data_IF_699177033129
#
_entry.id   IF_699177033129
#
_cell.length_a   1.000
_cell.length_b   1.000
_cell.length_c   1.000
_cell.angle_alpha   90.00
_cell.angle_beta   90.00
_cell.angle_gamma   90.00
#
_symmetry.space_group_name_H-M   'P 1'
#
loop_
_entity.id
_entity.type
_entity.pdbx_description
1 polymer ?
#
# COMPACT_ATOMS: atom_id res chain seq x y z
N UNK A 1 10.89 -8.05 -27.43
CA UNK A 1 11.35 -6.88 -26.57
C UNK A 1 11.13 -7.31 -24.89
N UNK A 2 9.66 -7.44 -25.26
CA UNK A 2 9.35 -7.73 -23.08
C UNK A 2 9.97 -9.28 -22.74
N UNK A 3 10.35 -10.11 -23.35
CA UNK A 3 10.98 -11.14 -22.90
C UNK A 3 12.69 -10.56 -22.55
N UNK A 4 13.33 -9.77 -23.54
CA UNK A 4 14.42 -8.82 -23.54
C UNK A 4 14.24 -8.10 -22.40
N UNK A 5 13.41 -7.33 -21.96
CA UNK A 5 13.13 -6.55 -20.32
C UNK A 5 13.20 -7.68 -19.11
N UNK A 6 12.42 -8.50 -19.45
CA UNK A 6 12.17 -9.19 -17.99
C UNK A 6 14.16 -9.92 -17.65
N UNK A 7 14.58 -10.39 -18.42
CA UNK A 7 16.18 -10.68 -18.59
C UNK A 7 16.81 -9.70 -18.13
N UNK A 8 16.90 -8.60 -18.81
CA UNK A 8 17.41 -7.27 -18.23
C UNK A 8 17.20 -6.95 -16.47
N UNK A 9 15.80 -7.38 -16.46
CA UNK A 9 15.40 -6.73 -14.93
C UNK A 9 16.26 -8.27 -13.73
N UNK A 10 16.33 -9.17 -14.17
CA UNK A 10 17.32 -10.28 -13.63
C UNK A 10 18.72 -9.89 -13.79
N UNK A 11 18.94 -9.46 -14.64
CA UNK A 11 20.97 -8.95 -14.71
C UNK A 11 20.92 -7.33 -13.92
N UNK A 12 20.60 -6.86 -14.16
CA UNK A 12 20.31 -5.67 -13.23
C UNK A 12 19.73 -5.37 -11.88
N UNK A 13 20.61 -5.56 -10.78
CA UNK A 13 19.73 -5.99 -9.47
C UNK A 13 18.55 -4.63 -9.11
N UNK A 14 18.28 -3.77 -9.65
CA UNK A 14 17.25 -2.56 -9.32
C UNK A 14 15.62 -2.76 -10.14
N UNK A 15 15.82 -4.31 -10.81
CA UNK A 15 14.40 -4.82 -12.05
C UNK A 15 13.61 -5.66 -11.21
N UNK A 16 13.55 -5.93 -10.12
CA UNK A 16 12.77 -6.76 -9.20
C UNK A 16 11.85 -5.71 -8.12
N UNK A 17 11.92 -5.10 -8.20
CA UNK A 17 10.78 -4.29 -7.46
C UNK A 17 9.56 -3.85 -8.16
N UNK A 18 9.77 -4.30 -9.84
CA UNK A 18 8.24 -3.92 -10.57
C UNK A 18 8.10 -5.31 -10.75
N UNK A 19 8.50 -6.47 -10.07
CA UNK A 19 8.11 -7.85 -11.13
C UNK A 19 6.63 -8.11 -10.60
N UNK A 20 6.40 -8.11 -9.38
CA UNK A 20 5.25 -8.48 -8.71
C UNK A 20 4.06 -7.65 -9.52
N UNK A 21 4.39 -6.10 -9.91
CA UNK A 21 3.55 -5.59 -10.51
C UNK A 21 3.38 -5.95 -11.92
N UNK A 22 4.38 -6.49 -12.60
CA UNK A 22 4.49 -7.18 -13.95
C UNK A 22 3.51 -8.34 -13.96
N UNK A 23 3.22 -8.99 -12.96
CA UNK A 23 3.00 -10.56 -13.00
C UNK A 23 1.21 -9.98 -12.84
N UNK A 24 1.17 -8.93 -11.95
CA UNK A 24 -0.25 -8.26 -11.55
C UNK A 24 -1.05 -7.96 -12.89
N UNK A 25 0.10 -7.48 -13.93
CA UNK A 25 -0.55 -6.70 -14.74
C UNK A 25 -0.70 -7.30 -15.94
N UNK A 26 -0.13 -8.41 -16.10
CA UNK A 26 0.04 -9.50 -17.15
C UNK A 26 -0.16 -10.65 -16.53
N UNK A 27 -1.02 -11.43 -15.83
CA UNK A 27 -1.57 -12.79 -15.25
C UNK A 27 -1.40 -14.10 -16.37
N UNK A 28 -0.99 -15.25 -16.10
CA UNK A 28 -0.51 -16.26 -16.82
C UNK A 28 0.52 -15.85 -18.47
N UNK A 29 1.03 -15.05 -18.31
CA UNK A 29 2.00 -14.91 -19.35
C UNK A 29 3.22 -15.24 -19.72
N UNK A 30 3.68 -15.12 -18.23
CA UNK A 30 5.09 -15.28 -18.30
C UNK A 30 5.27 -16.42 -17.36
N UNK A 31 4.93 -17.39 -17.37
CA UNK A 31 5.01 -18.89 -15.97
C UNK A 31 5.70 -19.46 -16.25
N UNK A 32 6.93 -19.48 -17.54
CA UNK A 32 8.19 -20.20 -17.97
C UNK A 32 9.32 -19.48 -16.96
N UNK A 33 9.32 -18.23 -16.56
CA UNK A 33 10.45 -17.63 -16.04
C UNK A 33 10.29 -17.98 -14.24
N UNK A 34 8.72 -18.24 -13.65
CA UNK A 34 8.83 -18.37 -12.84
C UNK A 34 9.84 -19.42 -12.04
N UNK A 35 10.44 -20.49 -12.56
CA UNK A 35 11.49 -21.67 -12.42
C UNK A 35 12.54 -21.05 -12.69
N UNK A 36 13.37 -20.43 -13.44
CA UNK A 36 14.11 -19.51 -13.13
C UNK A 36 14.43 -18.03 -12.15
N UNK A 37 13.92 -17.67 -11.57
CA UNK A 37 13.43 -16.77 -10.74
C UNK A 37 13.34 -17.92 -9.22
N UNK A 38 12.99 -18.68 -9.30
CA UNK A 38 13.74 -19.63 -8.21
C UNK A 38 14.78 -20.41 -8.09
N UNK A 39 15.49 -20.53 -9.08
CA UNK A 39 16.70 -20.90 -9.04
C UNK A 39 17.74 -19.72 -8.85
N UNK A 40 17.55 -18.03 -8.56
CA UNK A 40 18.44 -17.13 -8.29
C UNK A 40 17.54 -16.80 -6.80
N UNK A 41 16.79 -17.74 -6.05
CA UNK A 41 16.09 -16.74 -5.03
C UNK A 41 17.33 -16.45 -3.98
N UNK A 42 18.63 -17.06 -4.19
CA UNK A 42 19.40 -17.22 -3.06
C UNK A 42 20.93 -15.80 -3.18
N UNK A 43 20.10 -15.23 -4.51
CA UNK A 43 21.13 -14.12 -4.69
C UNK A 43 20.47 -12.89 -4.63
N UNK A 44 19.45 -12.58 -3.82
CA UNK A 44 18.29 -11.44 -3.94
C UNK A 44 18.63 -10.75 -2.03
N UNK A 45 19.26 -10.11 -2.08
CA UNK A 45 19.29 -9.60 -0.95
C UNK A 45 18.62 -8.04 -0.24
N UNK A 46 18.00 -7.71 -1.64
CA UNK A 46 17.28 -6.31 -1.34
C UNK A 46 15.61 -7.14 -0.69
N UNK A 47 15.38 -6.51 0.33
CA UNK A 47 14.10 -6.58 1.26
C UNK A 47 12.48 -6.84 0.07
N UNK A 48 12.74 -5.69 -0.68
CA UNK A 48 11.78 -5.58 -1.44
C UNK A 48 11.69 -6.21 -2.55
N UNK A 49 12.81 -7.18 -3.02
CA UNK A 49 12.69 -8.26 -3.73
C UNK A 49 12.05 -9.26 -3.57
N UNK A 50 12.82 -9.60 -2.55
CA UNK A 50 12.79 -10.62 -1.66
C UNK A 50 10.68 -10.62 -0.88
N UNK A 51 10.70 -9.54 -0.87
CA UNK A 51 8.76 -9.83 -0.88
C UNK A 51 7.89 -10.01 -1.80
N UNK A 52 8.89 -9.25 -2.88
CA UNK A 52 8.33 -9.63 -4.24
C UNK A 52 8.24 -11.07 -4.88
N UNK A 53 9.16 -11.38 -4.29
CA UNK A 53 9.20 -13.61 -4.63
C UNK A 53 8.17 -13.91 -4.00
N UNK A 54 8.16 -13.35 -2.97
CA UNK A 54 7.77 -14.61 -1.57
C UNK A 54 5.83 -14.37 -2.41
N UNK A 55 5.69 -13.15 -2.52
CA UNK A 55 3.92 -13.02 -3.11
C UNK A 55 4.36 -13.96 -4.54
N UNK A 56 5.11 -14.13 -5.65
CA UNK A 56 4.98 -14.55 -6.64
C UNK A 56 4.65 -16.11 -6.19
N UNK A 57 5.69 -16.32 -5.64
CA UNK A 57 5.45 -18.11 -4.79
C UNK A 57 3.97 -18.30 -4.31
N UNK A 58 3.57 -17.75 -3.10
CA UNK A 58 2.09 -17.80 -3.01
C UNK A 58 0.95 -17.32 -3.77
N UNK A 59 0.75 -16.65 -4.69
CA UNK A 59 0.20 -16.49 -5.63
C UNK A 59 0.06 -17.27 -6.84
N UNK A 60 1.22 -18.45 -7.20
CA UNK A 60 1.23 -19.47 -8.19
C UNK A 60 1.91 -20.78 -7.45
N UNK A 61 1.31 -20.78 -6.45
CA UNK A 61 1.82 -21.90 -5.59
C UNK A 61 0.73 -23.06 -6.17
N UNK A 62 -0.29 -23.15 -6.51
CA UNK A 62 -0.57 -24.34 -7.54
C UNK A 62 0.07 -25.29 -8.31
N UNK A 63 0.58 -24.32 -9.14
CA UNK A 63 2.25 -24.38 -10.35
C UNK A 63 3.05 -24.76 -9.83
N UNK A 64 3.63 -24.74 -8.89
CA UNK A 64 4.85 -24.15 -8.38
C UNK A 64 4.88 -25.76 -7.19
N UNK A 65 5.74 -26.69 -7.23
CA UNK A 65 5.04 -28.04 -6.73
C UNK A 65 6.15 -28.08 -5.50
N UNK A 66 7.01 -27.50 -5.66
CA UNK A 66 7.93 -27.03 -4.10
C UNK A 66 7.70 -25.48 -3.33
N UNK A 67 6.69 -24.88 -3.84
CA UNK A 67 6.27 -23.71 -2.94
C UNK A 67 6.76 -23.81 -1.28
N UNK A 68 6.22 -24.91 -0.71
CA UNK A 68 6.53 -25.71 0.43
C UNK A 68 7.85 -25.16 1.15
N UNK A 69 8.48 -26.00 0.55
CA UNK A 69 9.87 -26.36 1.05
C UNK A 69 10.21 -24.74 0.55
N UNK A 70 10.43 -23.86 -0.52
CA UNK A 70 10.90 -22.84 -0.73
C UNK A 70 10.55 -21.41 0.69
N UNK A 71 9.04 -21.35 0.85
CA UNK A 71 8.44 -21.00 1.62
C UNK A 71 9.30 -20.97 3.33
N UNK A 72 9.08 -22.20 3.42
CA UNK A 72 9.50 -23.11 5.22
C UNK A 72 10.99 -22.78 5.20
N UNK A 73 12.07 -22.10 3.96
CA UNK A 73 13.41 -21.58 4.52
C UNK A 73 13.56 -20.19 4.96
N UNK A 74 12.12 -19.56 4.33
CA UNK A 74 12.22 -18.08 4.54
C UNK A 74 11.04 -18.31 6.28
N UNK A 75 10.64 -19.10 6.43
CA UNK A 75 9.85 -19.07 7.96
C UNK A 75 10.79 -19.42 9.15
N UNK A 76 11.90 -20.54 8.52
CA UNK A 76 13.28 -20.67 9.46
C UNK A 76 13.72 -19.27 9.46
N UNK A 77 13.76 -18.52 8.60
CA UNK A 77 14.82 -17.15 9.35
C UNK A 77 14.07 -15.91 9.81
N UNK A 78 12.75 -16.22 10.03
CA UNK A 78 11.45 -15.11 10.08
C UNK A 78 11.67 -13.82 11.12
N UNK A 79 12.38 -14.17 12.15
CA UNK A 79 12.52 -12.94 12.86
C UNK A 79 14.13 -12.40 12.50
N UNK A 80 14.78 -12.84 11.38
CA UNK A 80 15.84 -12.02 10.77
C UNK A 80 15.64 -11.01 9.41
N UNK A 81 14.16 -11.99 8.96
CA UNK A 81 13.75 -10.93 8.20
C UNK A 81 13.09 -9.32 7.78
N UNK A 82 12.72 -8.91 7.64
CA UNK A 82 12.48 -6.78 7.19
C UNK A 82 10.89 -7.43 7.14
N UNK A 83 10.36 -6.06 8.41
CA UNK A 83 8.97 -6.64 8.83
C UNK A 83 8.18 -7.05 7.03
N UNK A 84 7.95 -6.08 6.33
CA UNK A 84 7.57 -6.23 4.63
C UNK A 84 7.72 -7.68 4.38
N UNK A 85 8.60 -8.07 4.10
CA UNK A 85 8.85 -9.39 3.98
C UNK A 85 8.31 -10.88 4.76
N UNK A 86 8.52 -10.23 6.57
CA UNK A 86 7.53 -11.22 7.15
C UNK A 86 5.80 -11.05 7.34
N UNK A 87 5.36 -9.76 6.54
CA UNK A 87 4.36 -9.68 6.45
C UNK A 87 3.56 -10.42 4.76
N UNK A 88 4.34 -10.01 3.92
CA UNK A 88 4.34 -11.33 2.48
C UNK A 88 4.53 -12.51 2.54
N UNK A 89 4.98 -13.20 3.84
CA UNK A 89 5.38 -14.43 4.00
C UNK A 89 4.44 -14.88 4.84
N UNK A 90 3.59 -14.06 5.67
CA UNK A 90 2.77 -14.60 6.56
C UNK A 90 1.33 -14.52 5.04
N UNK A 91 1.36 -13.64 4.53
CA UNK A 91 0.09 -13.86 3.15
C UNK A 91 0.17 -14.90 2.39
N UNK A 92 1.83 -15.17 1.96
CA UNK A 92 1.77 -16.20 1.31
C UNK A 92 1.76 -17.56 1.60
N UNK A 93 2.23 -17.86 3.27
CA UNK A 93 2.16 -19.43 3.32
C UNK A 93 0.47 -19.68 3.63
N UNK A 94 -0.62 -18.29 4.12
CA UNK A 94 -2.13 -18.42 3.87
C UNK A 94 -2.36 -18.72 3.14
N UNK A 95 -2.40 -18.07 1.92
CA UNK A 95 -2.55 -18.20 0.29
C UNK A 95 -1.86 -20.06 -0.05
N UNK A 96 -0.86 -20.33 0.31
CA UNK A 96 -0.46 -21.44 -0.25
C UNK A 96 -1.41 -22.09 1.10
N UNK A 97 -1.94 -22.66 2.04
CA UNK A 97 -2.51 -23.13 2.99
C UNK A 97 -4.06 -23.12 1.96
N UNK A 98 -4.55 -22.45 1.56
CA UNK A 98 -5.87 -22.16 1.39
C UNK A 98 -6.37 -23.24 -0.65
N UNK A 99 -5.17 -23.51 -0.89
CA UNK A 99 -4.89 -23.96 -2.11
C UNK A 99 -4.49 -25.48 -1.69
N UNK A 100 -3.54 -26.17 -0.83
CA UNK A 100 -2.79 -27.08 -0.36
C UNK A 100 -2.84 -27.37 0.51
N UNK A 101 -4.29 -27.69 1.62
CA UNK A 101 -4.07 -27.84 2.80
C UNK A 101 -3.27 -28.97 3.13
N UNK A 102 -3.27 -30.26 2.75
CA UNK A 102 -3.19 -31.29 3.17
C UNK A 102 -1.59 -31.33 3.40
N UNK A 103 -0.66 -30.40 3.07
CA UNK A 103 0.99 -30.83 3.05
C UNK A 103 1.16 -29.35 3.92
N UNK A 104 0.21 -28.31 4.17
CA UNK A 104 0.94 -27.32 4.48
C UNK A 104 0.37 -26.66 6.17
N UNK A 105 -0.43 -27.57 6.43
CA UNK A 105 -0.94 -27.19 7.95
C UNK A 105 0.20 -26.92 8.87
N UNK A 106 0.99 -27.55 9.45
CA UNK A 106 2.41 -27.46 9.91
C UNK A 106 2.92 -26.27 9.56
N UNK A 107 3.23 -25.92 8.44
CA UNK A 107 3.69 -24.67 8.54
C UNK A 107 3.09 -23.17 8.95
N UNK A 108 1.15 -23.31 7.67
CA UNK A 108 0.62 -21.97 8.61
C UNK A 108 0.47 -22.11 9.88
N UNK A 109 0.72 -23.28 10.82
CA UNK A 109 0.77 -23.01 12.16
C UNK A 109 1.67 -22.31 12.54
N UNK A 110 2.93 -22.59 12.59
CA UNK A 110 4.31 -22.25 12.75
C UNK A 110 4.26 -20.78 12.37
N UNK A 111 4.02 -20.66 11.07
CA UNK A 111 4.21 -19.04 10.95
C UNK A 111 3.20 -18.18 11.73
N UNK A 112 2.20 -18.66 11.84
CA UNK A 112 0.96 -17.67 12.77
C UNK A 112 1.07 -17.66 14.35
N UNK A 113 2.08 -19.14 14.18
CA UNK A 113 2.47 -18.79 16.21
C UNK A 113 3.60 -17.82 16.00
N UNK A 114 4.63 -17.56 15.34
CA UNK A 114 5.52 -16.60 15.16
C UNK A 114 5.08 -15.23 15.11
N UNK A 115 4.06 -14.96 14.21
CA UNK A 115 3.58 -14.14 13.72
C UNK A 115 3.12 -13.10 15.41
N UNK A 116 2.11 -14.21 15.86
CA UNK A 116 1.41 -13.45 16.74
C UNK A 116 1.86 -13.57 18.26
N UNK A 117 2.82 -14.69 18.60
CA UNK A 117 3.21 -14.81 20.17
C UNK A 117 4.80 -14.19 20.22
N UNK A 118 5.79 -14.55 18.85
CA UNK A 118 7.04 -14.12 19.04
C UNK A 118 7.26 -12.58 18.49
N UNK A 119 6.59 -12.05 17.56
CA UNK A 119 6.62 -10.78 17.08
C UNK A 119 6.03 -9.74 17.54
N UNK A 120 7.04 -8.76 17.57
CA UNK A 120 6.66 -7.16 18.45
C UNK A 120 6.39 -5.94 17.77
N UNK A 121 5.76 -6.52 16.50
CA UNK A 121 5.18 -5.45 15.58
C UNK A 121 3.51 -5.70 15.58
N UNK A 122 3.08 -4.55 15.94
CA UNK A 122 1.60 -4.66 16.27
C UNK A 122 0.69 -5.40 14.62
N UNK A 123 1.37 -4.56 13.63
CA UNK A 123 0.69 -4.95 12.21
C UNK A 123 0.44 -6.31 11.98
N UNK A 124 1.80 -7.11 12.06
CA UNK A 124 2.15 -8.34 12.01
C UNK A 124 1.34 -8.94 12.66
N UNK A 125 1.05 -8.90 13.64
CA UNK A 125 0.37 -10.02 15.28
C UNK A 125 -1.08 -9.26 14.66
N UNK A 126 -1.74 -8.06 14.83
CA UNK A 126 -2.82 -8.03 14.03
C UNK A 126 -3.84 -8.60 12.72
N UNK A 127 -2.74 -8.74 11.53
CA UNK A 127 -2.45 -9.51 10.36
C UNK A 127 -2.75 -11.11 10.52
N UNK A 128 -1.83 -11.21 11.70
CA UNK A 128 -1.78 -12.78 12.12
C UNK A 128 -3.47 -13.34 13.07
N UNK A 129 -3.40 -12.47 13.49
CA UNK A 129 -4.99 -12.61 14.47
C UNK A 129 -5.95 -12.65 13.63
N UNK A 130 -6.37 -12.01 12.68
CA UNK A 130 -7.02 -11.67 11.45
C UNK A 130 -7.38 -13.29 10.96
N UNK A 131 -6.28 -13.61 9.77
CA UNK A 131 -5.99 -14.68 9.53
C UNK A 131 -6.07 -15.91 10.45
N UNK A 132 -5.48 -16.16 11.53
CA UNK A 132 -5.81 -17.51 12.64
C UNK A 132 -7.31 -17.36 12.70
N UNK A 133 -8.17 -16.10 12.97
CA UNK A 133 -9.89 -16.44 13.11
C UNK A 133 -10.38 -16.75 11.80
N UNK A 134 -9.68 -16.24 10.49
CA UNK A 134 -10.92 -16.55 9.53
C UNK A 134 -10.27 -17.66 9.48
N UNK A 135 -9.34 -18.75 9.16
CA UNK A 135 -9.15 -19.95 9.40
C UNK A 135 -9.94 -20.70 9.87
N UNK A 136 -9.71 -19.91 11.35
CA UNK A 136 -10.92 -21.51 11.89
C UNK A 136 -12.00 -21.22 12.25
N UNK A 137 -12.67 -20.01 11.80
CA UNK A 137 -14.31 -20.01 11.54
C UNK A 137 -14.68 -20.39 10.55
N UNK A 138 -13.79 -20.26 9.09
CA UNK A 138 -14.58 -20.48 7.65
C UNK A 138 -13.18 -20.84 6.84
N UNK A 139 -12.72 -21.97 6.50
CA UNK A 139 -11.66 -22.15 5.42
C UNK A 139 -12.32 -21.83 4.10
N UNK A 140 -13.98 -22.05 3.70
CA UNK A 140 -14.21 -21.49 2.95
C UNK A 140 -14.56 -20.38 2.39
N UNK A 141 -15.06 -19.74 3.29
CA UNK A 141 -15.17 -17.64 3.15
C UNK A 141 -13.63 -17.24 3.45
N UNK A 142 -12.85 -17.84 3.91
CA UNK A 142 -11.06 -17.74 3.85
C UNK A 142 -10.75 -17.67 2.71
N UNK A 143 -11.08 -18.37 1.52
CA UNK A 143 -10.69 -19.02 0.20
C UNK A 143 -11.20 -17.42 -0.22
N UNK A 144 -12.26 -17.17 -0.55
CA UNK A 144 -13.48 -16.11 -1.03
C UNK A 144 -12.98 -14.79 -0.13
N UNK A 145 -12.37 -14.62 0.31
CA UNK A 145 -11.52 -13.39 0.80
C UNK A 145 -10.08 -13.23 0.39
N UNK A 146 -9.64 -14.38 0.76
CA UNK A 146 -8.17 -14.07 0.47
C UNK A 146 -7.87 -14.28 -1.18
N UNK A 147 -8.40 -15.04 -1.71
CA UNK A 147 -8.01 -15.49 -2.67
C UNK A 147 -9.28 -14.66 -3.91
N UNK A 148 -9.69 -13.71 -3.59
CA UNK A 148 -10.62 -12.70 -4.30
C UNK A 148 -9.84 -12.27 -5.66
N UNK A 149 -10.43 -12.00 -6.48
CA UNK A 149 -9.79 -11.48 -8.10
C UNK A 149 -9.27 -9.88 -7.33
N UNK A 150 -7.99 -9.65 -7.16
CA UNK A 150 -7.55 -8.26 -7.31
C UNK A 150 -8.25 -7.55 -8.19
N UNK A 151 -8.91 -6.11 -8.37
CA UNK A 151 -8.66 -5.26 -9.46
C UNK A 151 -7.11 -5.09 -10.35
N UNK A 152 -7.28 -5.12 -11.20
CA UNK A 152 -5.88 -4.91 -12.11
C UNK A 152 -5.30 -3.14 -11.71
N UNK A 153 -4.20 -3.38 -11.53
CA UNK A 153 -3.71 -1.82 -11.28
C UNK A 153 -3.85 -0.71 -12.21
N UNK A 154 -4.08 0.22 -12.07
CA UNK A 154 -4.45 1.30 -13.13
C UNK A 154 -3.15 2.33 -13.11
N UNK A 155 -2.80 2.68 -14.24
CA UNK A 155 -1.77 2.80 -14.30
C UNK A 155 -1.15 4.50 -14.07
N UNK A 156 -1.95 5.23 -13.14
CA UNK A 156 -1.91 6.33 -12.23
C UNK A 156 -0.29 6.61 -11.75
N UNK A 157 0.41 5.54 -11.45
CA UNK A 157 1.38 6.03 -10.98
C UNK A 157 2.45 7.36 -11.31
N UNK A 158 2.15 7.43 -12.60
CA UNK A 158 3.15 8.97 -12.84
C UNK A 158 2.21 10.20 -13.56
N UNK A 159 0.71 10.45 -13.08
CA UNK A 159 0.15 10.95 -13.24
C UNK A 159 -0.04 12.01 -12.35
N UNK A 160 0.05 13.21 -12.29
CA UNK A 160 0.10 14.74 -11.44
C UNK A 160 -1.78 14.58 -11.54
N UNK A 161 -1.94 14.85 -10.24
CA UNK A 161 -3.35 14.95 -9.92
C UNK A 161 -3.99 16.52 -11.06
N UNK A 162 -5.03 16.04 -11.52
CA UNK A 162 -5.71 17.10 -12.67
C UNK A 162 -5.56 18.18 -12.31
N UNK A 163 -5.70 18.62 -10.42
CA UNK A 163 -5.62 20.20 -10.08
C UNK A 163 -4.66 21.06 -10.01
N UNK A 164 -3.19 19.93 -9.38
CA UNK A 164 -1.69 20.33 -9.70
C UNK A 164 -1.36 20.58 -10.82
N UNK A 165 -1.90 19.54 -11.92
CA UNK A 165 -1.68 20.00 -13.23
C UNK A 165 -2.01 21.10 -13.75
N UNK A 166 -3.62 21.68 -13.44
CA UNK A 166 -3.66 22.78 -13.88
C UNK A 166 -2.95 23.86 -13.50
N UNK A 167 -2.88 23.55 -11.55
CA UNK A 167 -2.07 24.76 -11.09
C UNK A 167 -0.33 24.82 -11.91
N UNK A 168 0.45 23.46 -12.62
CA UNK A 168 1.40 23.81 -12.64
C UNK A 168 1.15 24.29 -13.90
N UNK A 169 0.41 24.35 -15.29
CA UNK A 169 -0.01 24.80 -16.38
C UNK A 169 0.44 26.44 -16.25
N UNK A 170 -0.14 26.78 -15.25
CA UNK A 170 -0.09 28.15 -15.49
C UNK A 170 1.50 28.57 -14.33
N UNK A 171 2.09 27.64 -14.28
CA UNK A 171 3.49 27.95 -13.47
C UNK A 171 4.50 27.61 -14.77
N UNK A 172 4.44 27.04 -15.99
CA UNK A 172 5.47 26.81 -17.26
C UNK A 172 6.06 27.77 -17.61
N UNK A 173 7.43 26.85 -17.02
CA UNK A 173 8.70 28.16 -17.20
C UNK A 173 9.19 28.56 -16.16
N UNK A 174 8.62 28.05 -14.79
CA UNK A 174 8.73 28.52 -13.23
C UNK A 174 9.23 26.84 -12.40
N UNK A 175 10.47 26.97 -11.98
CA UNK A 175 11.05 26.17 -10.64
C UNK A 175 9.54 25.46 -10.30
N UNK A 176 8.33 25.64 -10.28
CA UNK A 176 7.54 24.95 -9.38
C UNK A 176 7.33 23.73 -11.00
N UNK A 177 7.14 23.84 -11.82
CA UNK A 177 6.97 23.46 -13.34
C UNK A 177 8.34 22.77 -13.64
N UNK A 178 9.34 22.73 -12.66
CA UNK A 178 10.82 21.47 -12.88
C UNK A 178 10.36 20.43 -11.80
N UNK A 179 10.39 21.07 -10.81
CA UNK A 179 10.04 20.40 -9.30
C UNK A 179 8.68 19.25 -9.34
N UNK A 180 7.34 19.56 -10.37
CA UNK A 180 5.90 19.15 -9.98
C UNK A 180 5.71 19.49 -8.13
N UNK A 181 5.88 20.42 -8.21
CA UNK A 181 5.53 21.05 -6.53
C UNK A 181 4.82 22.36 -7.37
N UNK A 182 3.52 22.50 -6.18
CA UNK A 182 3.03 23.69 -5.73
C UNK A 182 4.38 24.97 -5.67
N UNK A 183 3.88 26.33 -6.26
CA UNK A 183 4.53 27.51 -5.60
C UNK A 183 5.21 27.54 -4.07
N UNK A 184 3.86 27.22 -3.45
CA UNK A 184 4.14 27.00 -1.67
C UNK A 184 4.65 26.30 -1.10
N UNK A 185 5.21 25.06 -1.88
CA UNK A 185 6.09 24.33 -1.32
C UNK A 185 7.49 24.73 -1.05
N UNK A 186 7.73 26.18 -1.97
CA UNK A 186 9.46 26.61 -2.19
C UNK A 186 8.74 27.85 -0.98
N UNK A 187 8.34 28.30 -0.38
CA UNK A 187 7.98 30.12 0.18
C UNK A 187 6.70 29.55 1.72
N UNK A 188 7.32 29.48 2.58
CA UNK A 188 6.49 29.77 3.50
C UNK A 188 5.78 31.15 3.58
N UNK A 189 4.58 31.27 3.83
CA UNK A 189 3.23 32.39 2.84
C UNK A 189 3.81 33.02 4.12
N UNK A 190 4.26 32.84 5.73
CA UNK A 190 4.06 33.57 7.00
C UNK A 190 5.35 35.11 6.19
N UNK A 191 6.18 34.20 5.21
CA UNK A 191 7.52 35.14 5.60
C UNK A 191 7.50 36.06 3.94
N UNK A 192 6.79 35.60 3.18
CA UNK A 192 6.72 36.10 1.55
C UNK A 192 5.15 36.09 1.27
N UNK A 193 4.57 37.09 0.88
CA UNK A 193 3.04 36.59 0.04
C UNK A 193 3.69 36.14 -1.32
N UNK A 194 3.36 35.12 -1.77
CA UNK A 194 3.35 34.80 -3.20
C UNK A 194 2.08 34.96 -3.77
N UNK A 195 3.11 35.61 -5.24
CA UNK A 195 1.90 36.02 -6.02
C UNK A 195 1.09 35.17 -6.88
N UNK A 196 0.05 34.47 -6.22
CA UNK A 196 -0.86 33.76 -7.55
C UNK A 196 -0.87 34.30 -8.86
N UNK A 197 -0.22 33.28 -9.48
CA UNK A 197 -0.66 33.85 -11.04
C UNK A 197 -2.02 33.02 -11.39
N UNK A 198 -2.86 34.14 -11.59
CA UNK A 198 -4.45 34.04 -12.18
C UNK A 198 -4.29 33.59 -13.65
N UNK A 199 -4.78 32.75 -13.83
CA UNK A 199 -5.03 32.45 -15.44
C UNK A 199 -6.11 33.86 -16.11
N UNK A 200 -5.20 34.31 -16.77
CA UNK A 200 -6.07 35.18 -17.59
C UNK A 200 -7.60 34.42 -18.74
N UNK A 201 -8.65 34.57 -17.59
CA UNK A 201 -9.78 34.53 -17.97
C UNK A 201 -10.04 35.16 -19.47
N UNK A 202 -10.36 34.71 -20.33
CA UNK A 202 -10.75 35.70 -21.71
C UNK A 202 -11.97 36.47 -21.58
N UNK A 203 -12.04 37.58 -20.54
CA UNK A 203 -12.88 38.65 -20.67
C UNK A 203 -12.33 40.22 -20.77
N UNK A 204 -12.59 41.42 -21.47
CA UNK A 204 -12.19 41.78 -21.35
C UNK A 204 -11.86 43.48 -20.51
N UNK A 205 -11.28 44.24 -20.03
CA UNK A 205 -10.96 45.56 -19.92
C UNK A 205 -12.19 46.26 -18.95
N UNK A 206 -12.47 46.79 -17.87
CA UNK A 206 -12.14 47.92 -17.18
C UNK A 206 -11.49 48.24 -16.15
N UNK A 207 -10.48 49.03 -15.69
CA UNK A 207 -9.78 50.22 -14.87
C UNK A 207 -10.11 50.03 -13.04
N UNK A 208 -9.22 50.58 -12.61
CA UNK A 208 -8.62 50.26 -11.04
C UNK A 208 -9.72 51.02 -10.31
N UNK A 209 -9.16 51.02 -9.32
CA UNK A 209 -8.98 51.95 -7.98
C UNK A 209 -8.73 51.41 -6.88
N UNK A 210 -8.46 52.36 -6.05
CA UNK A 210 -7.99 52.31 -4.87
C UNK A 210 -8.52 51.82 -3.04
N UNK A 211 -7.53 51.21 -2.36
CA UNK A 211 -7.62 51.19 -1.16
C UNK A 211 -8.16 51.86 0.00
N UNK A 212 -9.13 51.15 0.50
CA UNK A 212 -9.71 51.86 2.15
C UNK A 212 -9.87 50.96 3.01
N UNK A 213 -9.52 51.26 4.27
CA UNK A 213 -9.62 50.61 5.58
C UNK A 213 -10.96 50.87 6.19
N UNK A 214 -11.09 49.51 6.96
CA UNK A 214 -11.73 49.69 8.12
C UNK A 214 -13.86 50.14 8.38
N UNK A 215 -14.44 49.05 8.36
CA UNK A 215 -15.28 48.92 9.03
C UNK A 215 -16.23 47.89 9.05
N UNK A 216 -15.77 46.83 10.32
CA UNK A 216 -16.83 45.57 10.63
C UNK A 216 -18.50 46.02 10.54
N UNK A 217 -19.20 45.04 10.31
CA UNK A 217 -20.32 44.57 11.22
C UNK A 217 -20.96 43.08 10.74
N UNK A 218 -21.19 42.47 11.30
CA UNK A 218 -21.38 40.92 11.83
C UNK A 218 -21.18 39.60 10.78
N UNK A 219 -21.17 38.62 11.40
CA UNK A 219 -20.93 37.53 10.24
C UNK A 219 -22.49 37.06 10.06
N UNK A 220 -23.18 36.55 9.26
CA UNK A 220 -24.32 35.64 9.22
C UNK A 220 -24.13 34.08 9.91
N UNK A 221 -24.59 33.64 10.88
CA UNK A 221 -25.24 32.33 11.35
C UNK A 221 -25.48 31.14 10.76
N UNK A 222 -24.53 30.31 10.46
CA UNK A 222 -24.43 28.93 10.05
C UNK A 222 -24.59 28.35 10.84
N UNK A 223 -26.13 26.99 11.02
CA UNK A 223 -26.12 26.19 12.20
C UNK A 223 -25.17 24.75 11.65
N UNK A 224 -24.17 24.69 12.67
CA UNK A 224 -23.69 23.43 12.68
C UNK A 224 -24.40 22.11 13.56
N UNK A 225 -24.69 21.26 13.43
CA UNK A 225 -25.32 19.90 14.40
C UNK A 225 -24.11 19.97 15.09
N UNK A 226 -24.04 19.63 16.62
CA UNK A 226 -23.38 19.31 18.02
C UNK A 226 -22.85 17.81 17.93
N UNK A 227 -21.87 17.83 17.47
CA UNK A 227 -20.67 16.46 17.23
C UNK A 227 -20.13 16.53 18.94
N UNK A 228 -19.63 17.16 19.91
CA UNK A 228 -18.60 17.58 20.71
C UNK A 228 -19.23 16.43 22.34
N UNK A 229 -20.53 16.38 22.17
CA UNK A 229 -20.94 15.84 23.47
C UNK A 229 -21.29 14.22 23.92
N UNK A 230 -20.64 13.52 22.28
CA UNK A 230 -20.73 12.15 22.48
C UNK A 230 -19.60 11.33 23.00
N UNK A 231 -18.80 12.20 23.02
CA UNK A 231 -16.92 11.64 23.19
C UNK A 231 -16.70 11.55 24.65
N UNK A 232 -17.32 12.67 25.36
CA UNK A 232 -17.42 12.28 26.63
C UNK A 232 -18.18 11.34 27.47
N UNK A 233 -19.55 11.19 26.83
CA UNK A 233 -20.48 10.24 27.60
C UNK A 233 -19.88 8.50 27.46
N UNK A 234 -18.74 7.93 26.90
CA UNK A 234 -18.29 7.04 26.53
C UNK A 234 -17.55 6.48 27.54
N UNK A 235 -17.02 7.22 28.74
CA UNK A 235 -16.17 7.25 29.54
C UNK A 235 -16.62 7.09 31.17
N UNK A 236 -17.93 7.49 30.65
CA UNK A 236 -18.39 6.99 32.34
C UNK A 236 -19.79 5.93 32.32
N UNK A 237 -19.49 4.71 31.62
CA UNK A 237 -20.24 3.92 31.24
C UNK A 237 -20.12 2.80 32.43
N UNK A 238 -20.31 2.84 33.57
CA UNK A 238 -19.92 1.91 34.75
C UNK A 238 -20.53 0.67 34.17
N UNK A 239 -18.78 0.10 34.60
CA UNK A 239 -18.84 -1.38 34.81
C UNK A 239 -18.85 -2.44 36.19
N UNK A 240 -20.14 -2.39 36.44
CA UNK A 240 -20.67 -3.44 37.76
C UNK A 240 -21.81 -4.48 37.04
N UNK A 241 -21.25 -5.44 37.04
CA UNK A 241 -22.31 -6.52 36.99
C UNK A 241 -23.14 -6.90 38.21
N UNK A 242 -24.12 -7.96 37.76
CA UNK A 242 -25.15 -7.88 39.29
C UNK A 242 -24.16 -9.23 40.07
N UNK A 243 -24.21 -9.11 41.19
CA UNK A 243 -23.89 -10.02 42.04
C UNK A 243 -24.87 -10.03 42.89
N UNK A 244 -25.62 -10.76 43.59
CA UNK A 244 -26.65 -11.53 44.34
C UNK A 244 -27.79 -10.10 44.85
#
# INVERSE_FOLDING_TARGET
MEKLKVTLCVSAGYGWIGMSDIFRKYPNRYEGIISTLCENLDTLDEPEARASMIWIIGEYAERIDNADELLESFVEGFHDENTQVQLQLLTAVVKLFLKRPTDTQQLVQRVLTLATQDSDNPDLRDRGYIYWRLLSADPQAAKEVVLAEKPLISEETDLLEPSLLNQLVCHIGSLASVYHKPPSSFVDPTHYPVRTAVMPTSSGTTVATAAVATTAPPPPTVIQPPQDSIIADLLNLDISGPAA
#
